data_IF_934223367851
#
_entry.id   IF_934223367851
#
_cell.length_a   1.000
_cell.length_b   1.000
_cell.length_c   1.000
_cell.angle_alpha   90.00
_cell.angle_beta   90.00
_cell.angle_gamma   90.00
#
_symmetry.space_group_name_H-M   'P 1'
#
loop_
_entity.id
_entity.type
_entity.pdbx_description
1 polymer ?
#
# COMPACT_ATOMS: atom_id res chain seq x y z
N UNK A 1 58.41 -45.89 -12.18
CA UNK A 1 57.60 -45.56 -10.73
C UNK A 1 57.57 -44.74 -9.87
N UNK A 2 58.12 -43.85 -9.57
CA UNK A 2 58.38 -42.97 -8.76
C UNK A 2 58.26 -42.05 -9.30
N UNK A 3 58.75 -41.21 -10.54
CA UNK A 3 58.76 -40.24 -11.21
C UNK A 3 57.35 -40.13 -11.39
N UNK A 4 56.34 -41.36 -12.26
CA UNK A 4 54.76 -41.16 -12.43
C UNK A 4 54.25 -40.53 -11.24
N UNK A 5 54.47 -41.04 -9.55
CA UNK A 5 53.54 -40.87 -9.24
C UNK A 5 53.38 -39.56 -8.62
N UNK A 6 55.17 -39.11 -8.74
CA UNK A 6 55.58 -37.48 -8.69
C UNK A 6 54.51 -36.79 -9.47
N UNK A 7 54.29 -36.59 -10.87
CA UNK A 7 53.56 -36.09 -11.89
C UNK A 7 52.17 -35.85 -11.69
N UNK A 8 51.33 -37.65 -10.94
CA UNK A 8 49.92 -37.57 -10.47
C UNK A 8 49.68 -36.90 -9.42
N UNK A 9 50.86 -36.89 -8.08
CA UNK A 9 50.43 -36.13 -7.62
C UNK A 9 50.41 -34.39 -7.28
N UNK A 10 50.95 -33.83 -8.60
CA UNK A 10 51.36 -32.53 -8.57
C UNK A 10 50.12 -32.00 -9.30
N UNK A 11 49.62 -32.92 -10.25
CA UNK A 11 48.31 -32.69 -11.19
C UNK A 11 47.16 -32.52 -9.72
N UNK A 12 46.99 -33.38 -8.68
CA UNK A 12 46.05 -33.56 -7.53
C UNK A 12 46.28 -31.72 -7.48
N UNK A 13 47.16 -32.00 -6.86
CA UNK A 13 47.34 -30.71 -5.83
C UNK A 13 47.09 -29.26 -7.04
N UNK A 14 47.65 -29.37 -8.13
CA UNK A 14 46.95 -27.86 -8.88
C UNK A 14 45.48 -28.28 -9.09
N UNK A 15 44.57 -29.22 -9.29
CA UNK A 15 43.11 -29.31 -9.51
C UNK A 15 42.33 -28.94 -8.06
N UNK A 16 43.15 -29.30 -7.00
CA UNK A 16 42.44 -28.85 -6.03
C UNK A 16 42.84 -27.41 -5.44
N UNK A 17 43.72 -26.69 -6.51
CA UNK A 17 44.03 -24.63 -6.17
C UNK A 17 43.21 -23.98 -7.04
N UNK A 18 42.07 -25.02 -7.68
CA UNK A 18 41.40 -24.28 -8.75
C UNK A 18 39.85 -24.53 -8.28
N UNK A 19 39.44 -25.29 -7.26
CA UNK A 19 37.92 -25.46 -6.63
C UNK A 19 37.61 -24.49 -5.25
N UNK A 20 38.89 -23.11 -5.12
CA UNK A 20 38.59 -22.78 -3.81
C UNK A 20 38.08 -21.32 -4.34
N UNK A 21 37.49 -20.81 -5.46
CA UNK A 21 36.52 -19.95 -5.33
C UNK A 21 35.11 -20.32 -5.33
N UNK A 22 34.79 -20.08 -3.90
CA UNK A 22 33.60 -19.95 -3.28
C UNK A 22 32.82 -18.88 -4.14
N UNK A 23 32.24 -18.59 -5.50
CA UNK A 23 31.65 -17.14 -5.73
C UNK A 23 30.72 -17.03 -4.58
N UNK A 24 30.54 -15.98 -3.96
CA UNK A 24 30.00 -15.52 -3.31
C UNK A 24 28.77 -15.09 -4.34
N UNK A 25 27.60 -15.45 -4.28
CA UNK A 25 26.82 -14.91 -5.28
C UNK A 25 26.73 -13.21 -5.49
N UNK A 26 27.47 -12.71 -6.50
CA UNK A 26 27.05 -11.16 -6.56
C UNK A 26 25.86 -11.05 -5.80
N UNK A 27 25.24 -10.04 -5.22
CA UNK A 27 24.28 -9.47 -4.72
C UNK A 27 23.91 -8.97 -6.31
N UNK A 28 22.89 -9.66 -6.58
CA UNK A 28 22.07 -9.11 -8.00
C UNK A 28 22.65 -7.25 -8.33
N UNK A 29 22.80 -6.91 -9.59
CA UNK A 29 22.93 -5.61 -10.02
C UNK A 29 21.73 -4.79 -9.34
N UNK A 30 20.82 -5.17 -8.84
CA UNK A 30 19.79 -4.67 -8.80
C UNK A 30 19.24 -4.72 -7.02
N UNK A 31 19.07 -3.31 -6.62
CA UNK A 31 18.37 -3.22 -4.63
C UNK A 31 17.20 -4.58 -5.41
N UNK A 32 17.63 -5.09 -3.59
CA UNK A 32 16.14 -5.80 -2.91
C UNK A 32 15.15 -5.18 -2.35
N UNK A 33 13.90 -5.23 -2.43
CA UNK A 33 13.13 -3.80 -1.72
C UNK A 33 11.85 -4.80 -0.86
N UNK A 34 11.93 -4.84 0.05
CA UNK A 34 11.00 -5.69 0.57
C UNK A 34 9.80 -4.60 0.94
N UNK A 35 8.60 -4.64 0.86
CA UNK A 35 7.53 -3.81 1.10
C UNK A 35 6.38 -4.49 2.08
N UNK A 36 5.79 -3.51 3.13
CA UNK A 36 4.55 -4.53 3.64
C UNK A 36 3.12 -4.74 3.33
N UNK A 37 2.53 -3.51 2.17
CA UNK A 37 1.28 -3.30 2.08
C UNK A 37 1.54 -2.95 0.40
N UNK A 38 0.65 -3.59 -0.47
CA UNK A 38 0.39 -3.41 -1.91
C UNK A 38 0.83 -1.84 -2.22
N UNK A 39 0.38 -0.34 -1.97
CA UNK A 39 0.85 0.56 -2.40
C UNK A 39 1.67 0.97 -2.46
N UNK A 40 2.94 0.86 -1.61
CA UNK A 40 4.47 0.76 -1.43
C UNK A 40 5.19 0.05 -2.78
N UNK A 41 4.36 -1.45 -2.39
CA UNK A 41 4.96 -2.42 -3.70
C UNK A 41 4.79 -1.56 -5.30
N UNK A 42 3.47 -1.09 -5.53
CA UNK A 42 3.37 -0.01 -6.97
C UNK A 42 4.21 0.74 -6.43
N UNK A 43 3.94 1.76 -5.56
CA UNK A 43 5.41 2.84 -5.66
C UNK A 43 6.29 2.57 -6.17
N UNK A 44 7.25 1.63 -5.46
CA UNK A 44 8.67 1.08 -5.94
C UNK A 44 8.20 0.48 -7.26
N UNK A 45 7.50 -0.24 -7.99
CA UNK A 45 7.27 -0.53 -9.14
C UNK A 45 7.54 0.41 -10.10
N UNK A 46 7.30 1.66 -9.64
CA UNK A 46 6.56 3.13 -10.04
C UNK A 46 8.20 3.63 -10.80
N UNK A 47 8.36 3.58 -9.31
CA UNK A 47 9.96 4.80 -9.08
C UNK A 47 11.02 3.85 -9.77
N UNK A 48 11.45 2.43 -9.15
CA UNK A 48 12.49 2.16 -9.51
C UNK A 48 12.64 1.14 -10.66
N UNK A 49 11.60 0.98 -11.46
CA UNK A 49 11.43 -0.18 -12.81
C UNK A 49 12.37 -1.24 -12.53
N UNK A 50 12.84 -1.64 -13.78
CA UNK A 50 13.47 -2.54 -13.29
C UNK A 50 14.52 -2.79 -12.87
N UNK A 51 15.44 -1.35 -12.06
CA UNK A 51 16.31 -1.24 -11.07
C UNK A 51 16.26 -2.07 -9.85
N UNK A 52 15.10 -2.77 -9.60
CA UNK A 52 15.19 -2.72 -8.10
C UNK A 52 14.27 -4.62 -8.57
N UNK A 53 14.40 -5.10 -7.66
CA UNK A 53 13.89 -6.75 -7.54
C UNK A 53 13.07 -6.12 -6.23
N UNK A 54 11.77 -6.42 -5.88
CA UNK A 54 10.51 -5.53 -4.84
C UNK A 54 9.61 -6.99 -4.84
N UNK A 55 10.34 -6.75 -3.21
CA UNK A 55 8.69 -8.75 -2.35
C UNK A 55 7.95 -7.85 -2.12
N UNK A 56 6.56 -8.29 -2.16
CA UNK A 56 5.56 -7.80 -1.74
C UNK A 56 5.36 -8.53 -0.31
N UNK A 57 5.25 -8.51 0.99
CA UNK A 57 5.37 -8.98 2.17
C UNK A 57 4.19 -9.90 2.73
N UNK A 58 2.24 -9.15 2.47
CA UNK A 58 1.12 -9.33 2.72
C UNK A 58 0.87 -9.84 1.23
N UNK A 59 0.39 -11.30 1.01
CA UNK A 59 0.33 -11.51 -0.63
C UNK A 59 -1.28 -10.95 -0.56
N UNK A 60 -1.52 -10.46 -2.12
CA UNK A 60 -2.53 -10.06 -2.47
C UNK A 60 -4.14 -11.45 -2.62
N UNK A 61 -4.94 -10.53 -1.68
CA UNK A 61 -6.08 -11.12 -1.37
C UNK A 61 -5.67 -11.41 0.49
N UNK A 62 -4.86 -11.30 0.62
CA UNK A 62 -4.51 -11.70 2.57
C UNK A 62 -5.19 -10.35 2.88
N UNK A 63 -5.78 -9.72 4.42
CA UNK A 63 -5.97 -9.49 4.86
C UNK A 63 -4.74 -8.47 6.07
N UNK A 64 -4.49 -7.27 5.52
CA UNK A 64 -3.41 -6.74 6.24
C UNK A 64 -3.54 -6.92 7.78
N UNK A 65 -4.82 -6.44 8.35
CA UNK A 65 -4.46 -6.66 9.53
C UNK A 65 -4.12 -7.64 10.33
N UNK A 66 -4.30 -8.61 9.82
CA UNK A 66 -4.55 -10.18 10.68
C UNK A 66 -3.59 -10.53 10.19
N UNK A 67 -2.26 -9.80 9.97
CA UNK A 67 -1.44 -10.12 9.00
C UNK A 67 0.18 -10.63 10.31
N UNK A 68 0.57 -11.51 10.19
CA UNK A 68 1.87 -12.10 11.16
C UNK A 68 2.87 -12.38 10.48
N UNK A 69 4.12 -11.85 10.74
CA UNK A 69 5.68 -12.03 10.02
C UNK A 69 5.87 -13.82 10.20
N UNK A 70 6.61 -14.26 9.24
CA UNK A 70 6.69 -15.54 9.48
C UNK A 70 8.09 -15.58 9.63
N UNK A 71 9.00 -16.57 10.24
CA UNK A 71 10.23 -16.78 10.43
C UNK A 71 11.45 -16.40 9.05
N UNK A 72 10.63 -16.45 7.94
CA UNK A 72 11.42 -16.61 6.53
C UNK A 72 11.15 -15.35 6.15
N UNK A 73 9.86 -13.82 6.28
CA UNK A 73 9.67 -13.47 6.41
C UNK A 73 10.60 -11.88 6.95
N UNK A 74 10.93 -12.55 8.43
CA UNK A 74 12.17 -11.83 8.80
C UNK A 74 13.50 -11.97 8.41
N UNK A 75 13.82 -13.25 7.78
CA UNK A 75 15.11 -13.40 7.05
C UNK A 75 15.18 -12.63 5.76
N UNK A 76 14.42 -12.63 5.17
CA UNK A 76 14.22 -11.74 3.89
C UNK A 76 14.36 -10.36 4.18
N UNK A 77 13.49 -9.71 5.31
CA UNK A 77 13.51 -8.20 5.54
C UNK A 77 15.01 -8.16 5.76
N UNK A 78 15.61 -8.80 6.90
CA UNK A 78 16.79 -8.67 7.25
C UNK A 78 18.02 -9.00 6.12
N UNK A 79 18.04 -9.11 4.99
CA UNK A 79 18.35 -9.41 3.84
C UNK A 79 18.12 -8.52 2.63
N UNK A 80 17.36 -7.62 2.93
CA UNK A 80 17.28 -6.59 1.91
C UNK A 80 18.14 -5.16 2.13
N UNK A 81 17.62 -4.72 1.33
CA UNK A 81 18.70 -3.38 0.73
C UNK A 81 17.72 -2.08 1.18
N UNK A 82 16.57 -2.48 1.07
CA UNK A 82 15.64 -1.16 1.43
C UNK A 82 13.98 -1.88 2.25
N UNK A 83 13.49 -2.00 3.83
CA UNK A 83 12.21 -1.86 3.92
C UNK A 83 11.39 -0.75 4.04
N UNK A 84 10.39 -1.00 3.32
CA UNK A 84 9.42 0.00 3.49
C UNK A 84 8.17 -0.56 4.03
N UNK A 85 7.60 0.24 5.11
CA UNK A 85 6.23 -0.53 5.85
C UNK A 85 5.66 1.21 6.35
N UNK A 86 3.93 0.88 6.53
CA UNK A 86 3.62 2.01 6.60
C UNK A 86 3.59 2.22 7.94
N UNK A 87 3.26 1.99 9.30
CA UNK A 87 3.70 2.25 10.76
C UNK A 87 1.75 2.13 10.66
N UNK A 88 1.59 2.42 12.03
CA UNK A 88 0.29 2.57 12.60
C UNK A 88 0.14 1.24 13.20
N UNK A 89 -0.94 0.63 13.30
CA UNK A 89 -1.34 -0.24 14.29
C UNK A 89 -1.23 -1.70 13.26
N UNK A 90 -1.61 -2.00 11.77
CA UNK A 90 -1.43 -2.88 11.54
C UNK A 90 0.24 -3.33 11.03
N UNK A 91 1.23 -2.36 11.95
CA UNK A 91 2.57 -3.00 11.32
C UNK A 91 3.42 -2.73 12.91
N UNK A 92 2.32 -2.95 14.08
CA UNK A 92 2.91 -2.81 15.18
C UNK A 92 3.65 -4.09 14.81
N UNK A 93 3.83 -4.94 14.47
CA UNK A 93 4.70 -6.10 14.84
C UNK A 93 6.25 -5.90 14.14
N UNK A 94 6.41 -4.81 12.96
CA UNK A 94 7.45 -4.37 12.47
C UNK A 94 8.59 -3.76 13.16
N UNK A 95 7.72 -2.44 14.62
CA UNK A 95 8.55 -2.23 15.64
C UNK A 95 9.06 -3.23 16.64
N UNK A 96 8.76 -4.51 16.71
CA UNK A 96 8.99 -5.88 17.98
C UNK A 96 10.42 -6.27 16.71
N UNK A 97 10.58 -6.07 15.53
CA UNK A 97 11.59 -6.50 14.91
C UNK A 97 12.76 -5.97 14.39
N UNK A 98 12.59 -4.37 14.27
CA UNK A 98 13.49 -3.70 13.91
C UNK A 98 14.93 -3.31 14.95
N UNK A 99 14.68 -3.94 16.05
CA UNK A 99 16.10 -4.36 17.04
C UNK A 99 17.29 -5.69 16.05
N UNK A 100 16.20 -6.37 15.50
CA UNK A 100 17.40 -7.45 14.81
C UNK A 100 17.36 -7.36 14.08
N UNK A 101 17.02 -6.48 12.84
CA UNK A 101 17.46 -5.91 11.50
C UNK A 101 18.83 -5.03 11.66
N UNK A 102 19.31 -5.67 10.61
CA UNK A 102 20.91 -5.08 10.66
C UNK A 102 20.95 -3.88 10.76
N UNK A 103 21.80 -3.29 10.54
CA UNK A 103 22.10 -1.61 10.21
C UNK A 103 22.37 -1.72 9.29
N UNK A 104 22.58 -2.47 8.19
CA UNK A 104 22.88 -2.23 6.50
C UNK A 104 21.83 -2.35 5.65
N UNK A 105 20.36 -2.90 6.28
CA UNK A 105 18.93 -2.43 5.65
C UNK A 105 18.86 -1.43 6.16
N UNK A 106 18.18 -0.41 5.19
CA UNK A 106 17.60 0.82 5.12
C UNK A 106 16.18 0.52 5.64
N UNK A 107 15.51 1.12 6.71
CA UNK A 107 14.43 1.46 6.82
C UNK A 107 13.60 2.67 6.46
N UNK A 108 12.17 2.56 5.56
CA UNK A 108 11.63 3.69 5.46
C UNK A 108 10.24 3.44 5.61
N UNK A 109 9.65 4.20 6.87
CA UNK A 109 8.67 4.41 7.86
C UNK A 109 7.61 5.40 6.97
N UNK A 110 6.52 5.12 6.11
CA UNK A 110 5.66 6.05 5.38
C UNK A 110 5.13 7.17 6.04
N UNK A 111 4.90 6.36 7.68
CA UNK A 111 3.67 7.72 8.51
C UNK A 111 4.68 9.37 8.83
N UNK A 112 6.55 8.68 9.23
CA UNK A 112 7.22 10.02 8.86
C UNK A 112 7.36 10.96 7.79
N UNK A 113 6.06 10.52 6.58
CA UNK A 113 6.31 11.79 5.35
C UNK A 113 5.00 12.05 5.66
N UNK A 114 4.15 11.44 6.18
CA UNK A 114 2.58 11.81 5.91
C UNK A 114 1.92 13.25 6.78
N UNK A 115 1.11 13.91 6.35
CA UNK A 115 0.11 14.87 6.88
C UNK A 115 -1.00 14.07 7.96
N UNK A 116 -0.49 13.77 8.74
CA UNK A 116 -1.53 12.41 9.73
C UNK A 116 -2.97 13.23 9.87
N UNK A 117 -3.78 12.30 10.20
CA UNK A 117 -5.16 12.82 10.92
C UNK A 117 -5.46 11.75 11.46
N UNK A 118 -6.29 12.72 12.48
CA UNK A 118 -6.47 11.44 13.95
C UNK A 118 -7.64 10.41 12.98
N UNK A 119 -7.93 9.42 13.71
CA UNK A 119 -9.52 8.35 13.14
C UNK A 119 -10.67 9.47 14.14
N UNK A 120 -11.75 9.24 13.56
CA UNK A 120 -13.00 9.91 13.56
C UNK A 120 -13.93 8.74 14.03
N UNK A 121 -14.59 8.75 15.03
CA UNK A 121 -15.87 8.04 15.37
C UNK A 121 -16.50 7.82 14.33
N UNK A 122 -17.98 7.16 14.22
CA UNK A 122 -19.25 7.47 13.22
C UNK A 122 -19.81 8.59 13.33
N UNK A 123 -20.11 9.49 14.65
CA UNK A 123 -20.05 10.79 14.92
C UNK A 123 -19.31 11.70 14.43
N UNK A 124 -17.96 11.74 13.74
CA UNK A 124 -16.76 12.53 13.22
C UNK A 124 -15.99 13.07 14.65
N UNK A 125 -16.52 12.37 15.97
CA UNK A 125 -15.83 13.24 17.06
C UNK A 125 -14.12 12.65 16.81
N UNK A 126 -13.28 13.59 17.02
CA UNK A 126 -11.78 12.99 16.66
C UNK A 126 -11.70 11.74 17.66
N UNK A 127 -10.53 10.58 17.76
CA UNK A 127 -10.40 9.80 18.31
C UNK A 127 -8.66 10.24 18.81
N UNK A 128 -8.32 9.56 19.92
CA UNK A 128 -6.55 9.45 20.48
C UNK A 128 -5.68 9.27 19.55
N UNK A 129 -6.08 8.47 18.43
CA UNK A 129 -4.72 7.60 17.86
C UNK A 129 -5.20 7.95 16.49
N UNK A 130 -3.69 7.90 15.20
CA UNK A 130 -3.53 8.33 13.99
C UNK A 130 -4.20 7.21 13.49
N UNK A 131 -5.18 7.76 11.91
CA UNK A 131 -5.67 7.02 10.95
C UNK A 131 -4.07 6.12 9.90
N UNK A 132 -4.31 5.08 10.11
CA UNK A 132 -3.26 4.59 9.41
C UNK A 132 -3.27 4.43 8.05
N UNK A 133 -4.49 4.63 7.77
CA UNK A 133 -4.67 4.63 5.60
C UNK A 133 -3.80 5.76 5.43
N UNK A 134 -3.07 6.34 5.33
CA UNK A 134 -2.10 7.47 5.09
C UNK A 134 -2.26 7.66 3.31
N UNK A 135 -1.60 5.89 2.84
CA UNK A 135 -2.00 6.01 1.42
C UNK A 135 -3.12 6.65 0.57
N UNK A 136 -4.36 6.43 1.39
CA UNK A 136 -5.31 6.78 0.36
C UNK A 136 -5.38 8.38 0.23
N UNK A 137 -4.59 9.09 0.32
CA UNK A 137 -4.67 10.47 0.06
C UNK A 137 -3.39 10.76 -0.90
N UNK A 138 -3.50 11.19 -2.24
CA UNK A 138 -2.93 11.14 -3.04
C UNK A 138 -1.81 12.13 -2.63
N UNK A 139 -2.09 13.71 -2.15
CA UNK A 139 -1.00 14.47 -1.91
C UNK A 139 -0.05 13.63 -0.82
N UNK A 140 -0.70 13.18 0.12
CA UNK A 140 0.69 11.85 0.92
C UNK A 140 1.86 11.66 -0.48
N UNK A 141 0.77 10.72 -0.71
CA UNK A 141 1.67 9.76 -1.87
C UNK A 141 2.96 10.28 -2.70
N UNK A 142 2.07 11.66 -3.15
CA UNK A 142 3.41 12.54 -3.88
C UNK A 142 4.75 12.66 -2.77
N UNK A 143 4.27 12.61 -1.43
CA UNK A 143 5.21 12.92 -0.84
C UNK A 143 6.14 11.31 -0.69
N UNK A 144 5.65 10.50 -0.49
CA UNK A 144 5.81 9.16 0.04
C UNK A 144 6.83 8.68 -1.64
N UNK A 145 6.39 9.39 -2.98
CA UNK A 145 7.18 9.30 -4.07
C UNK A 145 8.46 9.54 -3.75
N UNK A 146 8.45 11.53 -3.37
CA UNK A 146 9.77 12.05 -3.27
C UNK A 146 10.82 10.93 -2.15
N UNK A 147 10.29 10.92 -1.06
CA UNK A 147 10.80 10.50 -0.06
C UNK A 147 11.41 8.94 -0.71
N UNK A 148 10.69 8.01 -0.87
CA UNK A 148 11.47 6.66 -2.16
C UNK A 148 12.21 6.95 -3.12
N UNK A 149 12.35 8.24 -4.05
CA UNK A 149 13.37 8.53 -4.84
C UNK A 149 14.17 8.93 -4.22
N UNK A 150 14.54 9.90 -2.85
CA UNK A 150 15.34 10.80 -2.41
C UNK A 150 16.36 9.35 -2.01
N UNK A 151 15.74 8.21 -1.27
CA UNK A 151 16.02 6.96 -0.73
C UNK A 151 16.95 6.10 -1.96
N UNK A 152 16.21 5.87 -2.83
CA UNK A 152 16.82 4.86 -4.11
C UNK A 152 17.99 5.42 -4.43
N UNK A 153 18.70 7.18 -4.73
CA UNK A 153 19.43 7.29 -5.40
C UNK A 153 20.69 7.13 -4.19
N UNK A 154 20.24 7.18 -2.70
CA UNK A 154 21.23 7.39 -1.96
C UNK A 154 21.96 6.19 -1.37
N UNK A 155 20.82 4.56 -1.78
CA UNK A 155 21.71 3.65 -1.80
C UNK A 155 22.20 2.89 -3.55
N UNK A 156 21.50 3.31 -4.61
CA UNK A 156 22.20 2.89 -5.62
C UNK A 156 21.91 4.44 -6.48
N UNK A 157 23.49 5.57 -6.08
CA UNK A 157 23.35 6.55 -7.23
C UNK A 157 23.47 6.07 -8.53
N UNK A 158 24.08 5.19 -9.10
CA UNK A 158 24.44 5.13 -10.91
C UNK A 158 23.05 4.81 -11.15
N UNK A 159 21.80 4.56 -10.72
CA UNK A 159 20.48 4.81 -11.51
C UNK A 159 19.58 6.44 -11.32
N UNK A 160 20.51 7.48 -10.23
CA UNK A 160 19.60 8.32 -10.19
C UNK A 160 18.92 8.79 -11.12
N UNK A 161 19.73 9.00 -12.26
CA UNK A 161 18.54 9.45 -13.46
C UNK A 161 17.50 8.98 -13.89
N UNK A 162 17.70 7.54 -13.83
CA UNK A 162 16.19 6.65 -13.94
C UNK A 162 15.33 6.90 -12.91
N UNK A 163 15.66 7.01 -11.76
CA UNK A 163 14.93 7.12 -10.43
C UNK A 163 14.06 8.22 -10.74
N UNK A 164 14.69 9.47 -11.20
CA UNK A 164 14.29 10.97 -10.76
C UNK A 164 13.56 11.15 -12.08
N UNK A 165 13.50 10.21 -13.52
CA UNK A 165 12.76 10.79 -14.40
C UNK A 165 11.71 9.74 -14.35
N UNK A 166 11.41 8.54 -14.10
CA UNK A 166 10.52 7.84 -13.41
C UNK A 166 9.70 8.45 -12.12
N UNK A 167 10.29 8.88 -11.14
CA UNK A 167 9.33 10.02 -9.92
C UNK A 167 8.71 11.12 -10.56
N UNK A 168 9.61 11.57 -11.24
CA UNK A 168 9.33 12.94 -12.25
C UNK A 168 8.09 12.62 -12.57
N UNK A 169 8.11 11.83 -13.61
CA UNK A 169 6.50 11.52 -14.30
C UNK A 169 5.46 10.62 -13.72
N UNK A 170 5.56 9.82 -12.85
CA UNK A 170 4.85 9.40 -11.66
C UNK A 170 4.11 11.06 -10.74
N UNK A 171 4.63 11.42 -10.49
CA UNK A 171 4.18 12.85 -9.80
C UNK A 171 3.19 13.65 -10.86
N UNK A 172 4.06 13.74 -11.49
CA UNK A 172 2.42 13.94 -12.76
C UNK A 172 1.66 13.43 -13.18
N UNK A 173 0.98 12.26 -12.88
CA UNK A 173 0.09 11.08 -12.88
C UNK A 173 -0.23 11.86 -11.26
N UNK A 174 0.33 11.41 -10.47
CA UNK A 174 -0.80 12.00 -8.88
C UNK A 174 -1.53 12.85 -9.23
N UNK A 175 -0.62 14.52 -10.06
CA UNK A 175 -0.98 15.54 -9.79
C UNK A 175 -2.61 15.62 -10.79
N UNK A 176 -2.46 14.82 -12.06
CA UNK A 176 -3.47 14.81 -12.68
C UNK A 176 -5.11 14.13 -12.20
N UNK A 177 -4.18 13.12 -11.64
CA UNK A 177 -5.52 13.09 -10.40
C UNK A 177 -6.09 13.41 -9.74
N UNK A 178 -5.24 14.47 -8.85
CA UNK A 178 -5.60 15.40 -7.74
C UNK A 178 -6.82 15.99 -8.35
N UNK A 179 -5.85 17.02 -9.59
CA UNK A 179 -6.73 17.51 -10.60
C UNK A 179 -8.38 17.27 -10.96
N UNK A 180 -8.07 15.90 -11.07
CA UNK A 180 -9.71 15.27 -11.58
C UNK A 180 -10.51 14.56 -10.23
N UNK A 181 -10.03 14.24 -9.22
CA UNK A 181 -10.56 14.87 -7.92
C UNK A 181 -11.55 16.07 -7.50
N UNK A 182 -10.65 17.20 -7.77
CA UNK A 182 -10.89 18.15 -7.05
C UNK A 182 -12.05 18.79 -8.04
N UNK A 183 -11.92 18.27 -9.86
CA UNK A 183 -12.96 18.97 -10.74
C UNK A 183 -13.98 18.27 -10.55
N UNK A 184 -13.96 16.91 -10.16
CA UNK A 184 -15.41 16.07 -10.07
C UNK A 184 -15.57 16.46 -8.36
N UNK A 185 -15.60 16.65 -7.30
CA UNK A 185 -16.01 16.80 -6.38
C UNK A 185 -16.60 19.14 -6.22
N UNK A 186 -15.69 19.51 -6.91
CA UNK A 186 -16.39 21.13 -7.19
C UNK A 186 -17.46 20.93 -8.47
N UNK A 187 -17.58 20.33 -9.35
CA UNK A 187 -18.53 20.45 -9.93
C UNK A 187 -19.99 19.78 -9.57
N UNK A 188 -20.12 18.51 -8.59
CA UNK A 188 -21.03 18.02 -7.92
C UNK A 188 -21.61 18.92 -7.25
N UNK A 189 -23.29 18.01 -7.28
CA UNK A 189 -24.40 19.24 -6.41
C UNK A 189 -24.22 18.33 -4.59
N UNK A 190 -23.65 17.47 -4.73
CA UNK A 190 -23.86 16.61 -3.06
C UNK A 190 -22.39 16.69 -3.14
N UNK A 191 -22.05 16.28 -2.06
CA UNK A 191 -20.79 16.27 -1.24
C UNK A 191 -20.75 15.17 -0.24
N UNK A 192 -21.65 14.65 0.15
CA UNK A 192 -21.69 13.39 1.05
C UNK A 192 -22.26 12.08 0.30
N UNK A 193 -21.57 10.94 0.71
CA UNK A 193 -21.79 10.06 0.56
C UNK A 193 -21.93 8.87 1.75
N UNK A 194 -22.22 7.53 1.39
CA UNK A 194 -22.96 6.39 2.48
C UNK A 194 -21.99 5.28 1.97
N UNK A 195 -21.29 5.21 3.54
CA UNK A 195 -20.56 3.36 3.16
C UNK A 195 -21.14 2.68 3.98
N UNK A 196 -21.51 2.13 3.10
CA UNK A 196 -22.09 0.54 4.32
C UNK A 196 -21.30 -0.54 4.66
N UNK A 197 -20.12 0.00 5.41
CA UNK A 197 -19.10 -0.64 5.10
C UNK A 197 -17.99 0.46 6.51
N UNK A 198 -16.85 -0.70 7.01
CA UNK A 198 -15.87 0.30 7.40
C UNK A 198 -15.52 1.41 6.51
N UNK A 199 -14.67 2.35 7.13
CA UNK A 199 -14.50 3.10 6.77
C UNK A 199 -12.98 3.96 6.50
N UNK A 200 -11.80 3.03 5.82
CA UNK A 200 -10.70 3.27 5.59
C UNK A 200 -10.29 4.47 4.77
N UNK A 201 -10.92 5.25 4.11
CA UNK A 201 -10.85 6.38 3.04
C UNK A 201 -10.94 7.46 3.65
N UNK A 202 -10.62 8.06 5.15
CA UNK A 202 -10.32 9.12 5.58
C UNK A 202 -9.78 10.45 5.23
N UNK A 203 -8.71 9.68 5.07
CA UNK A 203 -7.26 10.64 4.00
C UNK A 203 -7.68 11.33 2.79
N UNK A 204 -8.69 10.40 1.88
CA UNK A 204 -9.06 10.46 0.73
C UNK A 204 -10.29 11.63 0.80
N UNK A 205 -11.03 11.50 1.91
CA UNK A 205 -12.45 12.36 1.91
C UNK A 205 -11.73 13.61 2.36
N UNK A 206 -10.93 13.99 3.65
CA UNK A 206 -10.47 15.25 3.78
C UNK A 206 -10.08 15.69 2.94
N UNK A 207 -9.11 15.17 1.82
CA UNK A 207 -8.19 16.18 1.11
C UNK A 207 -9.17 17.26 0.01
N UNK A 208 -10.24 16.29 -0.39
CA UNK A 208 -11.29 16.65 -1.46
C UNK A 208 -12.87 17.12 -0.47
N UNK A 209 -12.79 17.69 0.68
CA UNK A 209 -13.97 17.75 1.19
C UNK A 209 -15.34 17.16 0.83
N UNK A 210 -14.90 15.85 1.07
CA UNK A 210 -16.09 14.70 0.67
C UNK A 210 -16.35 14.29 2.17
N UNK A 211 -17.95 14.32 2.56
CA UNK A 211 -18.68 14.16 3.79
C UNK A 211 -18.95 12.77 3.42
N UNK A 212 -18.85 12.05 4.49
CA UNK A 212 -19.30 10.67 4.95
C UNK A 212 -19.67 10.19 5.88
N UNK A 213 -21.39 9.43 6.36
CA UNK A 213 -21.92 8.95 7.04
C UNK A 213 -21.64 7.17 6.55
N UNK A 214 -20.93 6.83 7.70
CA UNK A 214 -20.26 5.23 7.36
C UNK A 214 -21.39 4.46 8.31
N UNK A 215 -21.08 2.80 8.57
CA UNK A 215 -21.75 1.78 9.20
C UNK A 215 -20.60 1.68 10.21
N UNK A 216 -19.55 1.96 10.27
CA UNK A 216 -18.21 1.53 10.79
C UNK A 216 -17.07 2.56 10.72
N UNK A 217 -16.54 3.09 12.38
CA UNK A 217 -15.58 4.02 12.05
C UNK A 217 -14.36 3.25 11.59
N UNK A 218 -13.26 3.61 10.98
CA UNK A 218 -11.96 3.30 10.32
C UNK A 218 -12.14 1.91 10.01
N UNK A 219 -10.91 0.85 10.14
CA UNK A 219 -10.84 -0.58 10.10
C UNK A 219 -11.05 -1.38 11.19
N UNK A 220 -12.15 -1.26 12.12
CA UNK A 220 -12.86 -1.95 12.94
C UNK A 220 -12.78 -3.25 13.05
N UNK A 221 -12.68 -4.15 13.54
CA UNK A 221 -12.98 -5.84 14.08
C UNK A 221 -14.57 -6.04 14.13
N UNK A 222 -15.43 -4.54 14.06
CA UNK A 222 -16.84 -5.40 14.49
C UNK A 222 -17.35 -5.40 12.97
N UNK A 223 -18.10 -6.79 12.21
CA UNK A 223 -18.49 -7.75 11.50
C UNK A 223 -20.42 -6.83 11.41
N UNK A 224 -20.80 -6.60 12.06
CA UNK A 224 -22.03 -5.96 12.01
C UNK A 224 -22.41 -4.59 12.66
N UNK A 225 -23.18 -4.19 11.94
CA UNK A 225 -23.43 -2.54 12.85
C UNK A 225 -25.10 -2.57 13.56
N UNK A 226 -24.81 -1.69 14.46
CA UNK A 226 -26.23 -2.02 15.34
C UNK A 226 -26.99 -1.97 14.70
N UNK A 227 -28.45 -2.32 14.93
CA UNK A 227 -30.25 -2.30 14.24
C UNK A 227 -30.20 -0.54 14.62
N UNK A 228 -29.76 0.31 15.40
CA UNK A 228 -29.47 1.72 15.09
C UNK A 228 -29.02 2.29 14.33
N UNK A 229 -27.75 2.09 13.72
CA UNK A 229 -26.99 2.75 13.09
C UNK A 229 -27.60 2.13 12.04
N UNK A 230 -27.81 1.10 11.49
CA UNK A 230 -28.68 0.33 10.34
C UNK A 230 -29.93 1.18 10.26
N UNK A 231 -30.76 1.63 10.69
CA UNK A 231 -32.45 2.58 11.05
C UNK A 231 -31.39 3.80 10.78
N UNK A 232 -30.53 4.70 11.07
CA UNK A 232 -30.34 5.84 11.24
C UNK A 232 -29.41 6.20 9.60
N UNK A 233 -28.78 4.82 9.16
CA UNK A 233 -28.53 5.33 7.77
C UNK A 233 -29.42 4.99 6.55
N UNK A 234 -29.99 4.46 6.87
CA UNK A 234 -31.75 4.06 5.89
C UNK A 234 -32.29 5.67 6.16
N UNK A 235 -32.18 6.01 7.10
CA UNK A 235 -33.34 7.46 6.95
C UNK A 235 -32.09 8.34 6.36
N UNK A 236 -30.96 8.34 6.77
CA UNK A 236 -30.09 9.51 6.06
C UNK A 236 -30.54 9.46 4.55
N UNK A 237 -30.00 8.33 3.76
CA UNK A 237 -30.41 7.87 2.82
C UNK A 237 -31.37 8.40 1.68
N UNK A 238 -32.59 7.94 2.93
CA UNK A 238 -34.15 8.29 2.48
C UNK A 238 -34.41 10.42 2.24
N UNK A 239 -33.43 10.81 3.52
CA UNK A 239 -34.01 12.53 3.87
C UNK A 239 -33.37 12.99 2.54
N UNK A 240 -31.40 12.89 2.43
CA UNK A 240 -30.56 13.55 1.57
C UNK A 240 -30.89 12.91 0.06
N UNK A 241 -32.00 11.70 -0.18
CA UNK A 241 -32.01 11.57 -1.51
C UNK A 241 -30.73 10.54 -2.01
N UNK A 242 -29.97 10.54 -1.60
CA UNK A 242 -28.94 9.23 -2.03
C UNK A 242 -29.06 8.24 -3.02
N UNK A 243 -28.58 8.35 -4.33
CA UNK A 243 -29.30 7.18 -5.21
C UNK A 243 -28.09 5.52 -5.00
N UNK A 244 -26.85 6.17 -4.59
CA UNK A 244 -25.56 5.39 -4.00
C UNK A 244 -24.85 5.15 -3.11
N UNK A 245 -25.23 3.94 -2.79
CA UNK A 245 -24.18 3.36 -1.32
C UNK A 245 -23.23 2.55 -1.87
N UNK A 246 -21.79 2.34 -0.80
CA UNK A 246 -20.79 2.08 -0.78
C UNK A 246 -20.21 0.96 0.00
N UNK A 247 -19.54 0.32 -0.69
CA UNK A 247 -19.09 -0.74 0.21
C UNK A 247 -17.17 -0.64 0.04
N UNK A 248 -16.85 -1.39 1.14
CA UNK A 248 -14.84 -1.64 0.62
C UNK A 248 -15.00 -2.36 -0.34
N UNK A 249 -13.82 -2.77 -1.17
CA UNK A 249 -13.10 -3.87 -1.67
C UNK A 249 -13.41 -5.30 -0.74
N UNK A 250 -13.23 -6.34 -1.65
CA UNK A 250 -13.27 -7.45 -0.34
C UNK A 250 -14.71 -7.58 0.47
N UNK A 251 -15.20 -6.95 0.47
CA UNK A 251 -16.50 -6.76 1.55
C UNK A 251 -17.74 -7.14 1.11
N UNK A 252 -18.72 -7.61 1.67
CA UNK A 252 -20.20 -8.48 1.28
C UNK A 252 -20.80 -6.90 0.61
N UNK A 253 -22.10 -6.80 -0.31
CA UNK A 253 -22.84 -5.58 -0.41
C UNK A 253 -24.28 -6.11 -0.18
N UNK A 254 -24.42 -6.91 1.10
CA UNK A 254 -25.05 -7.44 1.99
C UNK A 254 -26.31 -5.86 3.07
N UNK A 255 -25.49 -5.44 3.57
CA UNK A 255 -25.41 -4.05 4.29
C UNK A 255 -25.98 -3.06 3.47
N UNK A 256 -24.73 -3.01 2.41
CA UNK A 256 -25.71 -2.04 1.27
C UNK A 256 -26.89 -1.73 0.63
N UNK A 257 -27.25 -3.58 0.20
CA UNK A 257 -28.56 -3.70 -0.46
C UNK A 257 -29.72 -3.33 0.93
N UNK A 258 -29.32 -3.90 2.08
CA UNK A 258 -30.57 -3.75 3.09
C UNK A 258 -30.66 -2.07 3.24
N UNK A 259 -29.68 -0.75 2.85
CA UNK A 259 -29.78 -0.05 3.59
C UNK A 259 -30.62 0.92 1.76
N UNK A 260 -30.31 0.51 0.30
CA UNK A 260 -30.34 0.88 -0.76
C UNK A 260 -30.87 0.19 -1.87
N UNK A 261 -31.22 -1.07 -1.37
CA UNK A 261 -31.09 -1.80 -2.45
C UNK A 261 -29.97 -2.53 -3.43
N UNK A 262 -30.44 -2.40 -4.72
CA UNK A 262 -29.27 -2.82 -5.37
C UNK A 262 -28.25 -2.27 -5.94
N UNK A 263 -28.33 -0.80 -5.38
CA UNK A 263 -27.36 0.44 -6.24
C UNK A 263 -26.17 0.39 -5.32
N UNK A 264 -25.37 -0.49 -5.40
CA UNK A 264 -24.10 -0.33 -4.54
C UNK A 264 -22.66 -0.85 -5.36
N UNK A 265 -22.02 0.44 -5.07
CA UNK A 265 -21.09 -0.01 -5.95
C UNK A 265 -19.65 -0.22 -4.49
N UNK A 266 -18.49 -0.32 -5.28
CA UNK A 266 -16.93 -0.41 -4.75
C UNK A 266 -16.32 0.70 -4.37
N UNK A 267 -15.71 0.88 -3.22
CA UNK A 267 -14.62 1.83 -3.36
C UNK A 267 -13.18 0.97 -2.77
N UNK A 268 -12.64 1.19 -3.53
CA UNK A 268 -11.04 0.52 -2.93
C UNK A 268 -10.41 1.25 -2.32
N UNK A 269 -10.39 0.32 -0.93
CA UNK A 269 -8.97 0.71 0.01
C UNK A 269 -7.70 1.27 -0.29
N UNK A 270 -7.37 0.60 -1.61
CA UNK A 270 -5.81 -0.05 -1.67
C UNK A 270 -4.91 -0.67 -0.92
N UNK A 271 -5.49 -1.05 0.21
CA UNK A 271 -4.84 -1.54 1.39
C UNK A 271 -3.79 -2.42 0.50
N UNK A 272 -4.55 -3.58 0.02
CA UNK A 272 -4.04 -4.74 -0.58
C UNK A 272 -5.04 -5.00 -1.83
N UNK A 273 -4.91 -5.89 -3.02
CA UNK A 273 -5.31 -6.27 -4.25
C UNK A 273 -5.72 -7.67 -3.97
N UNK A 274 -6.56 -8.35 -5.06
CA UNK A 274 -7.11 -9.41 -5.01
C UNK A 274 -5.94 -10.01 -5.89
N UNK A 275 -5.77 -11.24 -5.89
CA UNK A 275 -4.72 -12.33 -6.78
C UNK A 275 -4.67 -11.87 -8.14
N UNK A 276 -6.42 -11.65 -8.71
CA UNK A 276 -6.79 -11.11 -10.22
C UNK A 276 -6.32 -9.93 -10.70
N UNK A 277 -6.38 -9.05 -9.65
CA UNK A 277 -6.21 -7.58 -9.54
C UNK A 277 -4.53 -7.59 -10.19
N UNK A 278 -3.55 -7.79 -9.01
CA UNK A 278 -2.49 -8.29 -8.96
C UNK A 278 -2.06 -8.92 -10.57
N UNK A 279 -2.30 -9.98 -10.87
CA UNK A 279 -2.07 -10.68 -11.97
C UNK A 279 -2.12 -10.07 -13.27
N UNK A 280 -3.36 -9.04 -13.20
CA UNK A 280 -3.58 -8.08 -13.99
C UNK A 280 -2.74 -6.81 -14.01
N UNK A 281 -1.45 -6.74 -13.27
CA UNK A 281 -1.03 -5.26 -12.88
C UNK A 281 -1.53 -3.98 -12.82
N UNK A 282 -2.87 -4.18 -12.13
CA UNK A 282 -3.55 -3.05 -11.44
C UNK A 282 -2.51 -2.20 -10.40
N UNK A 283 -3.05 -1.16 -10.41
CA UNK A 283 -1.65 0.18 -10.29
C UNK A 283 -2.59 0.88 -9.10
N UNK A 284 -1.97 1.59 -8.22
CA UNK A 284 -2.13 2.27 -7.04
C UNK A 284 -3.19 3.60 -7.78
N UNK A 285 -3.06 4.03 -9.14
CA UNK A 285 -3.86 4.79 -9.69
C UNK A 285 -4.58 4.36 -10.41
N UNK A 286 -4.51 3.15 -10.96
CA UNK A 286 -6.08 2.81 -11.79
C UNK A 286 -7.14 2.56 -10.37
N UNK A 287 -6.86 1.75 -9.39
CA UNK A 287 -7.57 2.02 -8.42
C UNK A 287 -8.23 3.05 -7.92
N UNK A 288 -7.49 4.02 -8.15
CA UNK A 288 -8.08 5.25 -7.68
C UNK A 288 -9.20 5.99 -8.33
N UNK A 289 -8.38 5.85 -9.58
CA UNK A 289 -9.42 6.29 -11.10
C UNK A 289 -10.38 5.54 -10.84
N UNK A 290 -11.28 4.17 -10.57
CA UNK A 290 -12.39 3.39 -10.49
C UNK A 290 -12.92 4.30 -9.08
N UNK A 291 -12.27 4.41 -8.15
CA UNK A 291 -12.80 5.41 -7.14
C UNK A 291 -13.01 6.78 -7.02
N UNK A 292 -12.76 7.09 -7.94
CA UNK A 292 -12.99 8.49 -8.84
C UNK A 292 -14.15 8.57 -9.87
N UNK A 293 -14.42 7.24 -10.47
CA UNK A 293 -15.66 6.82 -11.33
C UNK A 293 -16.68 7.05 -10.28
N UNK A 294 -16.82 5.98 -9.42
CA UNK A 294 -17.67 5.38 -8.28
C UNK A 294 -18.60 6.49 -7.80
N UNK A 295 -17.54 7.58 -7.02
CA UNK A 295 -17.54 8.97 -6.41
C UNK A 295 -18.31 9.56 -7.14
N UNK A 296 -18.04 9.68 -8.76
CA UNK A 296 -18.44 11.16 -9.82
C UNK A 296 -19.88 10.56 -9.89
N UNK A 297 -20.11 9.14 -10.36
CA UNK A 297 -21.72 9.04 -10.01
C UNK A 297 -22.84 9.24 -8.62
N UNK A 298 -22.27 9.12 -7.59
CA UNK A 298 -23.12 9.04 -6.30
C UNK A 298 -22.99 10.60 -6.12
N UNK A 299 -22.00 11.28 -6.49
CA UNK A 299 -21.90 12.94 -6.17
C UNK A 299 -22.78 13.88 -7.33
N UNK A 300 -23.12 12.98 -8.02
CA UNK A 300 -24.13 13.84 -9.41
C UNK A 300 -23.71 14.37 -10.22
#
# INVERSE_FOLDING_TARGET
MKKILSVILAVVVAVCAFSGCSKSESKGDKLSIITTIFPYYDLVKQVAGDKADVTLLISPGAEPHDYEPTPKDIVRIKEADLFIYNGGESDEWVEGILGSVGKDVKILKMFDYADLQYEEDINHKKGDEYDEHIWTSVANFQKFTKALKDELIKLDGKNKEAYSKNADAYEKQLSKLIDSYDETVKASAKKTVVIADRFPLLYLFKEFDIKCESAFPGCTAETQPSPKTVAKLVEFVKDNDIKVVFKIDNSSDSLGKTILGDNVKTLYSVHNVTKEQFDKNETYISLMELNLKALKEALG
#
